data_IF_313512986615
#
_entry.id   IF_313512986615
#
_cell.length_a   1.000
_cell.length_b   1.000
_cell.length_c   1.000
_cell.angle_alpha   90.00
_cell.angle_beta   90.00
_cell.angle_gamma   90.00
#
_symmetry.space_group_name_H-M   'P 1'
#
loop_
_entity.id
_entity.type
_entity.pdbx_description
1 polymer ?
#
# COMPACT_ATOMS: atom_id res chain seq x y z
N UNK A 1 4.67 -14.04 0.68
CA UNK A 1 5.45 -12.14 0.76
C UNK A 1 5.28 -11.34 -0.06
N UNK A 2 4.84 -10.53 -0.17
CA UNK A 2 4.47 -9.30 -0.78
C UNK A 2 4.78 -7.98 -0.83
N UNK A 3 4.77 -6.92 -1.28
CA UNK A 3 4.90 -5.19 -0.74
C UNK A 3 2.88 -5.18 -0.96
N UNK A 4 2.54 -4.34 -0.36
CA UNK A 4 1.27 -4.40 -0.39
C UNK A 4 0.84 -2.65 -0.08
N UNK A 5 -0.25 -1.55 -1.03
CA UNK A 5 -0.42 -0.53 -0.58
C UNK A 5 -1.75 -0.42 -0.01
N UNK A 6 -2.18 -0.09 0.53
CA UNK A 6 -3.55 0.23 1.42
C UNK A 6 -3.43 1.54 1.38
N UNK A 7 -4.95 1.47 0.26
CA UNK A 7 -5.25 2.78 0.18
C UNK A 7 -7.19 2.89 0.95
N UNK A 8 -6.95 3.85 2.13
CA UNK A 8 -8.24 3.58 3.05
C UNK A 8 -8.50 4.90 3.38
N UNK A 9 -9.56 5.58 3.70
CA UNK A 9 -10.26 6.98 4.44
C UNK A 9 -10.19 6.80 5.58
N UNK A 10 -10.82 5.43 6.61
CA UNK A 10 -11.43 5.45 7.87
C UNK A 10 -9.99 4.51 8.21
N UNK A 11 -10.08 4.99 9.45
CA UNK A 11 -8.44 4.82 10.05
C UNK A 11 -8.59 3.34 10.92
N UNK A 12 -10.14 3.04 11.22
CA UNK A 12 -10.00 1.59 11.72
C UNK A 12 -9.90 0.93 11.02
N UNK A 13 -10.36 1.21 9.76
CA UNK A 13 -10.60 0.14 8.79
C UNK A 13 -9.54 -0.33 8.53
N UNK A 14 -8.21 0.65 7.88
CA UNK A 14 -7.15 0.97 7.33
C UNK A 14 -6.24 -0.38 8.92
N UNK A 15 -6.04 0.35 9.83
CA UNK A 15 -5.80 -0.46 10.82
C UNK A 15 -6.02 -2.31 10.96
N UNK A 16 -6.91 -2.71 10.45
CA UNK A 16 -7.70 -4.00 10.65
C UNK A 16 -6.87 -4.65 9.07
N UNK A 17 -7.13 -3.68 8.37
CA UNK A 17 -6.49 -4.68 7.22
C UNK A 17 -4.88 -5.10 6.99
N UNK A 18 -4.18 -3.76 7.85
CA UNK A 18 -2.71 -3.78 7.91
C UNK A 18 -2.45 -4.91 9.29
N UNK A 19 -2.79 -5.09 10.01
CA UNK A 19 -2.87 -6.13 10.85
C UNK A 19 -3.27 -7.44 10.79
N UNK A 20 -3.95 -7.72 9.41
CA UNK A 20 -4.10 -8.90 8.64
C UNK A 20 -3.39 -9.09 7.90
N UNK A 21 -2.84 -8.33 7.25
CA UNK A 21 -1.69 -8.66 6.36
C UNK A 21 -0.60 -8.99 6.76
N UNK A 22 -0.17 -7.75 7.77
CA UNK A 22 1.35 -8.39 8.32
C UNK A 22 1.06 -9.62 9.14
N UNK A 23 0.26 -10.22 9.40
CA UNK A 23 0.16 -11.69 10.20
C UNK A 23 0.14 -12.51 9.54
N UNK A 24 -0.12 -12.45 8.25
CA UNK A 24 -0.11 -13.19 6.90
C UNK A 24 1.16 -13.11 6.42
N UNK A 25 2.12 -12.10 6.62
CA UNK A 25 4.06 -11.96 6.48
C UNK A 25 3.80 -10.88 4.88
N UNK A 26 2.73 -10.17 4.93
CA UNK A 26 3.27 -9.25 3.97
C UNK A 26 3.85 -7.69 4.50
N UNK A 27 4.61 -6.59 3.58
CA UNK A 27 4.96 -5.88 3.72
C UNK A 27 3.90 -4.43 3.70
N UNK A 28 3.55 -4.17 4.87
CA UNK A 28 2.06 -3.00 4.55
C UNK A 28 2.77 -1.97 4.25
N UNK A 29 2.28 -0.84 3.43
CA UNK A 29 2.30 0.59 3.43
C UNK A 29 1.20 1.17 3.22
N UNK A 30 0.89 2.15 4.02
CA UNK A 30 -0.17 2.76 4.05
C UNK A 30 -0.70 4.09 3.62
N UNK A 31 -2.02 4.35 2.90
CA UNK A 31 -2.18 6.03 2.90
C UNK A 31 -3.73 6.09 3.29
N UNK A 32 -4.34 7.04 3.12
CA UNK A 32 -5.34 7.41 4.22
C UNK A 32 -6.24 8.14 3.01
N UNK A 33 -5.64 8.31 1.70
CA UNK A 33 -6.46 8.72 0.47
C UNK A 33 -5.54 8.25 -0.82
N UNK A 34 -6.71 8.77 -1.65
CA UNK A 34 -5.93 8.70 -3.17
C UNK A 34 -4.69 9.54 -3.92
N UNK A 35 -4.75 10.21 -3.19
CA UNK A 35 -3.41 11.61 -3.57
C UNK A 35 -2.52 11.13 -2.59
N UNK A 36 -2.04 10.56 -1.68
CA UNK A 36 -0.59 9.74 -1.17
C UNK A 36 -0.93 8.72 -1.07
N UNK A 37 -1.97 7.90 -1.53
CA UNK A 37 -0.95 6.41 -2.00
C UNK A 37 -0.96 6.81 -3.84
N UNK A 38 -1.25 7.11 -4.69
CA UNK A 38 -0.96 7.70 -6.33
C UNK A 38 0.15 8.38 -5.66
N UNK A 39 1.26 9.16 -4.91
CA UNK A 39 1.99 9.73 -4.66
C UNK A 39 3.25 8.55 -3.69
N UNK A 40 2.69 7.29 -3.27
CA UNK A 40 3.59 5.85 -3.27
C UNK A 40 3.76 5.37 -3.97
N UNK A 41 3.09 5.49 -5.22
CA UNK A 41 3.06 4.68 -5.77
C UNK A 41 4.25 4.84 -7.23
N UNK A 42 5.58 5.70 -6.85
CA UNK A 42 6.60 5.87 -7.84
C UNK A 42 7.18 4.75 -8.33
N UNK A 43 6.87 5.01 -9.91
CA UNK A 43 7.48 3.57 -10.62
C UNK A 43 8.80 4.05 -10.22
N UNK A 44 9.16 2.69 -9.94
CA UNK A 44 10.78 2.33 -9.76
C UNK A 44 10.97 2.36 -11.66
N UNK A 45 11.28 3.34 -12.66
CA UNK A 45 11.24 3.11 -14.28
C UNK A 45 12.45 2.05 -14.54
N UNK A 46 12.05 1.33 -14.20
CA UNK A 46 13.50 0.03 -15.02
C UNK A 46 12.07 -0.07 -15.92
N UNK A 47 12.45 0.76 -17.49
CA UNK A 47 12.62 0.22 -19.13
C UNK A 47 11.74 -1.12 -19.01
N UNK A 48 10.31 -0.66 -19.69
CA UNK A 48 9.41 -1.16 -20.00
C UNK A 48 8.44 -0.36 -21.14
N UNK A 49 9.34 0.18 -22.37
CA UNK A 49 9.17 1.43 -23.34
C UNK A 49 10.02 1.16 -24.01
N UNK A 50 10.15 0.29 -24.74
CA UNK A 50 11.38 0.35 -25.96
C UNK A 50 10.11 -0.07 -27.40
#
# INVERSE_FOLDING_TARGET
MASILIVEDDAPVRALLRNILEEDGHHIREAENGQIGLSSTSRSSSAHDA
#
